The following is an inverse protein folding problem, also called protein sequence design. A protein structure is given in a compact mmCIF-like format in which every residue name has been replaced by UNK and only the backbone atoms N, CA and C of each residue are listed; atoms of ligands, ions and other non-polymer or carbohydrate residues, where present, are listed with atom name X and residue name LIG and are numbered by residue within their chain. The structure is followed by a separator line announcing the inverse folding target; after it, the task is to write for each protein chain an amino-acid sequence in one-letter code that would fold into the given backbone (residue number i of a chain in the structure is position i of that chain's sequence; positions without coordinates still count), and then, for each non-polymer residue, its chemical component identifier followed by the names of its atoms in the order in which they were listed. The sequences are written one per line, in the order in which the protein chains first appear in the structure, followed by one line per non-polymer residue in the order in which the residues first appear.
data_IF_530034688014
#
_entry.id   IF_530034688014
#
_cell.length_a   1.000
_cell.length_b   1.000
_cell.length_c   1.000
_cell.angle_alpha   90.00
_cell.angle_beta   90.00
_cell.angle_gamma   90.00
#
_symmetry.space_group_name_H-M   'P 1'
#
loop_
_entity.id
_entity.type
_entity.pdbx_description
1 polymer ?
#
# COMPACT_ATOMS: atom_id res chain seq x y z
N UNK A 1 -2.49 2.08 25.05
CA UNK A 1 -1.80 1.00 24.49
C UNK A 1 -1.10 1.29 23.42
N UNK A 2 0.26 2.38 23.57
CA UNK A 2 0.94 2.43 22.95
C UNK A 2 1.29 2.02 21.30
N UNK A 3 0.35 2.06 20.37
CA UNK A 3 1.28 1.30 19.24
C UNK A 3 2.02 0.85 18.86
N UNK A 4 2.33 -0.50 18.40
CA UNK A 4 3.89 -0.83 18.68
C UNK A 4 4.60 -0.62 17.17
N UNK A 5 5.47 0.33 17.54
CA UNK A 5 6.39 1.04 16.04
C UNK A 5 7.34 0.06 15.32
N UNK A 6 7.76 -0.23 16.47
CA UNK A 6 8.59 -1.18 16.34
C UNK A 6 8.59 -2.76 15.92
N UNK A 7 7.21 -3.13 15.96
CA UNK A 7 6.86 -4.50 14.82
C UNK A 7 6.14 -4.39 13.62
N UNK A 8 6.05 -3.11 13.48
CA UNK A 8 5.85 -2.16 12.02
C UNK A 8 7.10 -2.42 11.23
N UNK A 9 8.81 -1.35 12.08
CA UNK A 9 9.48 -1.55 11.61
C UNK A 9 10.32 -2.89 11.40
N UNK A 10 9.86 -3.61 11.87
CA UNK A 10 10.64 -5.27 12.48
C UNK A 10 10.06 -5.84 10.79
N UNK A 11 8.91 -5.97 10.61
CA UNK A 11 7.88 -7.01 9.61
C UNK A 11 7.44 -6.25 8.14
N UNK A 12 7.17 -4.99 8.43
CA UNK A 12 6.22 -4.64 7.23
C UNK A 12 7.75 -3.97 6.16
N UNK A 13 8.80 -3.60 7.40
CA UNK A 13 10.22 -2.83 6.03
C UNK A 13 10.48 -4.25 5.50
N UNK A 14 10.86 -4.79 5.94
CA UNK A 14 11.42 -6.60 5.40
C UNK A 14 10.91 -6.92 3.91
N UNK A 15 9.76 -6.67 4.52
CA UNK A 15 8.42 -7.44 3.82
C UNK A 15 8.34 -6.45 2.49
N UNK A 16 8.24 -5.37 2.71
CA UNK A 16 8.01 -4.39 1.60
C UNK A 16 9.63 -4.06 0.54
N UNK A 17 10.56 -4.62 1.35
CA UNK A 17 11.70 -4.82 0.48
C UNK A 17 11.89 -5.62 -0.53
N UNK A 18 11.63 -7.11 0.22
CA UNK A 18 11.17 -8.08 -0.75
C UNK A 18 10.18 -8.06 -1.63
N UNK A 19 8.97 -7.65 -1.48
CA UNK A 19 8.30 -7.49 -2.67
C UNK A 19 8.67 -5.93 -3.94
N UNK A 20 9.47 -6.04 -3.26
CA UNK A 20 10.12 -4.52 -4.19
C UNK A 20 11.41 -5.12 -5.36
N UNK A 21 11.96 -6.82 -4.58
CA UNK A 21 12.54 -7.33 -5.41
C UNK A 21 12.01 -7.94 -6.88
N UNK A 22 10.46 -8.11 -6.71
CA UNK A 22 9.38 -8.34 -7.75
C UNK A 22 9.82 -8.03 -8.54
N UNK A 23 8.80 -8.29 -10.25
CA UNK A 23 9.09 -7.68 -11.17
C UNK A 23 7.77 -6.73 -11.21
N UNK A 24 7.29 -6.88 -10.45
CA UNK A 24 5.84 -5.46 -10.14
C UNK A 24 5.67 -4.64 -9.13
N UNK A 25 5.34 -3.36 -9.37
CA UNK A 25 5.15 -2.23 -8.90
C UNK A 25 4.32 -2.35 -7.23
N UNK A 26 4.85 -1.12 -7.02
CA UNK A 26 3.95 -0.93 -5.23
C UNK A 26 3.42 0.27 -4.97
N UNK A 27 2.17 -0.45 -4.63
CA UNK A 27 1.54 1.61 -4.71
C UNK A 27 1.18 1.39 -3.69
N UNK A 28 1.00 2.91 -3.34
CA UNK A 28 0.87 3.79 -2.03
C UNK A 28 -0.31 4.90 -2.28
N UNK A 29 -1.51 4.33 -1.26
CA UNK A 29 -2.54 5.24 -1.60
C UNK A 29 -2.30 6.43 -0.29
N UNK A 30 -2.25 7.70 -0.25
CA UNK A 30 -1.94 8.57 0.96
C UNK A 30 -3.13 9.77 0.86
N UNK A 31 -3.77 9.96 2.32
CA UNK A 31 -4.69 10.99 1.81
C UNK A 31 -4.10 12.41 1.81
N UNK A 32 -2.50 12.29 2.49
CA UNK A 32 -2.58 13.97 2.40
C UNK A 32 -1.09 14.20 2.22
N UNK A 33 0.01 13.26 2.88
CA UNK A 33 1.29 13.31 2.40
C UNK A 33 1.86 12.92 1.57
N UNK A 34 2.94 13.31 0.75
CA UNK A 34 3.78 12.97 -0.29
C UNK A 34 4.65 11.50 0.44
N UNK A 35 4.72 10.63 -0.09
CA UNK A 35 5.87 10.08 0.33
C UNK A 35 7.10 10.54 0.49
N UNK A 36 7.99 10.24 1.17
CA UNK A 36 9.29 11.03 1.46
C UNK A 36 10.61 10.35 0.30
N UNK A 37 10.77 11.05 -0.86
CA UNK A 37 11.35 10.26 -1.35
C UNK A 37 13.11 9.52 -0.28
N UNK A 38 13.61 10.08 0.42
CA UNK A 38 14.95 10.23 1.08
C UNK A 38 14.36 9.26 2.14
N UNK A 39 13.49 8.71 2.78
CA UNK A 39 12.79 7.50 3.44
C UNK A 39 12.55 6.48 2.05
N UNK A 40 12.26 6.46 1.74
CA UNK A 40 12.19 5.38 0.58
C UNK A 40 13.42 5.00 0.20
N UNK A 41 14.43 5.67 -0.13
CA UNK A 41 15.72 5.35 -0.56
C UNK A 41 16.84 4.96 0.70
N UNK A 42 16.58 5.38 2.06
CA UNK A 42 16.90 5.02 3.06
C UNK A 42 16.66 3.45 3.43
N UNK A 43 15.26 3.51 3.40
CA UNK A 43 14.41 2.47 4.18
C UNK A 43 14.83 1.23 2.99
N UNK A 44 15.70 1.63 1.36
CA UNK A 44 16.07 -0.18 0.69
C UNK A 44 15.08 -0.20 -0.34
N UNK A 45 13.80 0.73 -0.29
CA UNK A 45 12.86 0.62 -1.23
C UNK A 45 13.04 0.96 -3.08
N UNK A 46 13.07 0.45 -3.77
CA UNK A 46 13.06 0.57 -5.26
C UNK A 46 12.65 2.01 -6.14
N UNK A 47 12.97 2.86 -5.49
CA UNK A 47 12.43 4.08 -6.01
C UNK A 47 11.91 3.95 -7.58
N UNK A 48 12.30 3.68 -8.46
CA UNK A 48 11.84 3.23 -9.62
C UNK A 48 10.62 2.09 -9.90
N UNK A 49 10.24 1.86 -8.64
CA UNK A 49 8.74 0.86 -9.01
C UNK A 49 7.95 0.87 -7.59
N UNK A 50 7.71 2.07 -6.99
CA UNK A 50 6.91 2.82 -6.32
C UNK A 50 6.46 3.71 -6.68
N UNK A 51 4.89 3.56 -6.96
CA UNK A 51 3.85 4.46 -7.25
C UNK A 51 3.22 5.02 -6.05
N UNK A 52 2.81 6.50 -6.32
CA UNK A 52 2.34 6.96 -4.88
C UNK A 52 0.94 7.78 -5.78
N UNK A 53 -0.55 7.34 -5.17
CA UNK A 53 -1.67 8.21 -5.59
C UNK A 53 -1.72 9.07 -4.37
N UNK A 54 -1.56 10.16 -4.67
CA UNK A 54 -2.03 11.67 -3.42
C UNK A 54 -3.28 12.11 -3.37
N UNK A 55 -3.86 12.39 -2.36
CA UNK A 55 -4.92 13.21 -2.15
C UNK A 55 -5.88 12.90 -2.96
N UNK A 56 -6.67 11.60 -2.25
CA UNK A 56 -7.35 10.40 -2.87
C UNK A 56 -8.60 10.96 -1.65
N UNK A 57 -9.83 11.04 -2.21
CA UNK A 57 -10.69 11.46 -1.54
C UNK A 57 -11.05 9.95 -0.52
N UNK A 58 -11.04 10.09 0.73
CA UNK A 58 -11.18 8.99 1.64
C UNK A 58 -12.75 8.12 1.32
N UNK A 59 -13.78 8.07 0.55
CA UNK A 59 -14.57 7.32 -0.24
C UNK A 59 -14.07 6.72 -1.54
N UNK A 60 -13.10 6.92 -2.08
CA UNK A 60 -12.64 6.49 -2.91
C UNK A 60 -11.23 5.45 -2.95
N UNK A 61 -11.03 5.37 -1.85
CA UNK A 61 -9.53 4.38 -1.18
C UNK A 61 -9.74 3.08 -1.62
N UNK A 62 -11.14 2.50 -1.60
CA UNK A 62 -11.00 1.47 -1.27
C UNK A 62 -11.45 0.21 -3.35
N UNK A 63 -12.43 1.44 -3.53
CA UNK A 63 -12.69 1.39 -5.34
C UNK A 63 -11.70 1.51 -5.91
N UNK A 64 -10.26 2.49 -5.20
CA UNK A 64 -8.92 2.81 -6.27
C UNK A 64 -8.05 1.44 -5.84
N UNK A 65 -8.15 0.91 -4.52
CA UNK A 65 -7.20 -0.36 -4.14
C UNK A 65 -7.62 -1.39 -5.07
N UNK A 66 -9.15 -1.38 -4.96
CA UNK A 66 -9.51 -2.71 -5.83
C UNK A 66 -9.27 -2.62 -7.14
N UNK A 67 -9.49 -1.32 -7.94
CA UNK A 67 -8.48 -1.41 -9.28
C UNK A 67 -7.52 -1.62 -9.73
N UNK A 68 -6.54 -1.38 -8.87
CA UNK A 68 -5.36 -1.42 -9.10
C UNK A 68 -4.36 -2.96 -8.54
N UNK A 69 -5.29 -3.71 -7.76
CA UNK A 69 -5.07 -5.30 -7.39
C UNK A 69 -5.33 -5.79 -8.35
N UNK A 70 -6.93 -5.55 -8.92
CA UNK A 70 -7.60 -6.48 -10.63
C UNK A 70 -6.65 -6.29 -11.59
N UNK A 71 -5.63 -5.05 -11.58
CA UNK A 71 -4.37 -4.88 -12.89
C UNK A 71 -3.47 -6.06 -13.08
N UNK A 72 -3.19 -6.72 -11.60
CA UNK A 72 -1.70 -7.24 -11.77
C UNK A 72 -0.84 -6.87 -11.74
N UNK A 73 -0.77 -5.30 -11.96
CA UNK A 73 0.94 -5.03 -12.11
C UNK A 73 1.29 -4.39 -10.80
N UNK A 74 0.64 -4.47 -9.63
CA UNK A 74 0.99 -4.31 -8.41
C UNK A 74 1.61 -5.79 -7.12
N UNK A 75 2.65 -5.74 -7.16
CA UNK A 75 3.11 -6.76 -6.01
C UNK A 75 2.27 -6.40 -4.37
N UNK A 76 1.74 -5.43 -4.37
CA UNK A 76 1.07 -4.96 -3.14
C UNK A 76 0.71 -3.28 -3.07
N UNK A 77 -0.63 -3.17 -2.79
CA UNK A 77 -1.38 -1.90 -2.71
C UNK A 77 -1.26 -1.38 -0.84
N UNK A 78 -0.95 -0.52 -0.68
CA UNK A 78 -1.34 0.11 0.03
C UNK A 78 -1.74 1.47 0.56
N UNK A 79 -3.29 1.30 1.48
CA UNK A 79 -4.27 2.09 2.37
C UNK A 79 -4.21 2.68 3.46
N UNK A 80 -4.41 3.96 2.98
CA UNK A 80 -5.06 4.68 4.44
C UNK A 80 -6.10 5.04 4.59
N UNK A 81 -7.00 4.09 5.67
CA UNK A 81 -8.54 4.32 5.87
C UNK A 81 -8.53 5.49 6.80
N UNK A 82 -9.71 6.19 6.30
CA UNK A 82 -10.20 7.13 7.88
C UNK A 82 -11.28 6.03 8.16
N UNK A 83 -11.97 5.08 8.30
CA UNK A 83 -12.81 4.04 8.57
C UNK A 83 -12.64 2.84 8.73
N UNK A 84 -12.79 2.28 9.47
CA UNK A 84 -12.95 0.18 9.14
C UNK A 84 -13.14 -0.31 8.19
N UNK A 85 -12.87 -1.52 7.48
CA UNK A 85 -13.12 -1.59 6.37
C UNK A 85 -14.58 -2.45 6.98
N UNK A 86 -15.56 -2.83 6.10
CA UNK A 86 -16.68 -3.13 6.18
C UNK A 86 -16.31 -4.50 5.77
N UNK A 87 -17.18 -5.89 5.73
CA UNK A 87 -16.99 -7.40 5.86
C UNK A 87 -16.97 -7.25 4.24
N UNK A 88 -17.77 -6.59 3.67
CA UNK A 88 -18.44 -6.40 2.49
C UNK A 88 -16.69 -5.69 1.59
N UNK A 89 -16.27 -4.56 1.58
CA UNK A 89 -14.86 -3.72 1.28
C UNK A 89 -13.88 -4.59 1.50
N UNK A 90 -13.72 -5.73 2.43
CA UNK A 90 -12.98 -7.02 2.74
C UNK A 90 -13.28 -8.00 1.79
N UNK A 91 -13.94 -7.84 1.32
CA UNK A 91 -14.15 -9.53 1.00
C UNK A 91 -14.13 -8.78 -0.51
N UNK A 92 -14.71 -7.62 -1.00
CA UNK A 92 -14.08 -7.45 -2.33
C UNK A 92 -12.89 -7.20 -2.74
N UNK A 93 -11.71 -6.92 -1.64
CA UNK A 93 -10.08 -6.14 -1.73
C UNK A 93 -9.31 -7.56 -1.89
N UNK A 94 -9.91 -9.25 -1.32
CA UNK A 94 -9.42 -10.41 -1.30
C UNK A 94 -10.08 -10.92 -2.26
N UNK A 95 -10.87 -10.63 -3.36
CA UNK A 95 -11.31 -11.25 -4.30
C UNK A 95 -10.81 -10.52 -5.79
N UNK A 96 -10.45 -9.65 -5.54
CA UNK A 96 -9.54 -8.76 -6.50
C UNK A 96 -8.33 -8.92 -6.39
N UNK A 97 -7.77 -9.52 -4.71
CA UNK A 97 -6.08 -10.01 -5.07
C UNK A 97 -5.82 -11.60 -5.66
N UNK A 98 -7.37 -12.22 -5.94
CA UNK A 98 -6.89 -13.28 -6.46
C UNK A 98 -7.24 -13.75 -7.98
N UNK A 99 -7.63 -12.64 -8.72
CA UNK A 99 -7.95 -12.64 -10.18
C UNK A 99 -6.73 -12.47 -10.37
#
# INVERSE_FOLDING_TARGET
REDQPMMTQLLLLPLLQQLGQQSRWQLWLTPQQKLSREWVQASGLPLTKVMQISQLSPCHTVESMVRALRTGNYSVVIGWLADDLTEEEHAELVDAANE
#
